data_IF_151424126863
#
_entry.id   IF_151424126863
#
_cell.length_a   1.000
_cell.length_b   1.000
_cell.length_c   1.000
_cell.angle_alpha   90.00
_cell.angle_beta   90.00
_cell.angle_gamma   90.00
#
_symmetry.space_group_name_H-M   'P 1'
#
loop_
_entity.id
_entity.type
_entity.pdbx_description
1 polymer ?
#
# COMPACT_ATOMS: atom_id res chain seq x y z
N UNK A 1 9.15 9.48 1.87
CA UNK A 1 8.97 10.38 0.97
C UNK A 1 8.78 9.86 0.15
N UNK A 2 8.31 10.65 -1.18
CA UNK A 2 8.09 10.34 -2.41
C UNK A 2 9.04 11.29 -3.05
N UNK A 3 9.90 10.28 -3.84
CA UNK A 3 11.10 11.34 -4.45
C UNK A 3 10.34 12.70 -5.30
N UNK A 4 10.44 13.68 -4.98
CA UNK A 4 10.19 15.32 -5.51
C UNK A 4 11.10 15.08 -7.12
N UNK A 5 10.56 14.78 -8.09
CA UNK A 5 11.13 14.72 -9.55
C UNK A 5 11.09 16.50 -9.45
N UNK A 6 12.46 17.16 -10.29
CA UNK A 6 12.60 18.75 -10.48
C UNK A 6 11.35 19.38 -10.72
N UNK A 7 11.14 20.00 -9.92
CA UNK A 7 10.10 21.48 -9.59
C UNK A 7 10.76 22.01 -10.84
N UNK A 8 10.30 22.31 -11.79
CA UNK A 8 10.44 23.25 -13.07
C UNK A 8 8.71 24.32 -12.91
N UNK A 9 9.14 25.56 -12.55
CA UNK A 9 8.03 26.26 -12.78
C UNK A 9 6.83 25.56 -11.75
N UNK A 10 5.69 25.85 -12.37
CA UNK A 10 4.54 25.72 -11.61
C UNK A 10 4.14 24.30 -11.73
N UNK A 11 4.85 23.33 -12.16
CA UNK A 11 4.77 22.00 -12.75
C UNK A 11 5.54 21.04 -11.98
N UNK A 12 4.67 20.32 -11.30
CA UNK A 12 5.25 19.08 -10.55
C UNK A 12 5.16 17.41 -11.05
N UNK A 13 5.92 16.94 -10.77
CA UNK A 13 5.62 15.24 -11.39
C UNK A 13 5.70 14.87 -9.71
N UNK A 14 4.49 13.83 -10.35
CA UNK A 14 4.22 12.65 -8.47
C UNK A 14 4.32 11.61 -9.63
N UNK A 15 5.24 11.18 -9.48
CA UNK A 15 5.44 9.31 -9.50
C UNK A 15 4.61 8.66 -8.37
N UNK A 16 3.20 8.05 -8.52
CA UNK A 16 2.76 7.00 -7.59
C UNK A 16 3.30 5.12 -8.26
N UNK A 17 4.45 5.06 -7.72
CA UNK A 17 4.50 3.48 -7.68
C UNK A 17 3.11 2.51 -7.11
N UNK A 18 3.20 1.97 -7.79
CA UNK A 18 1.71 0.66 -7.74
C UNK A 18 2.25 -0.10 -6.11
N UNK A 19 4.11 0.20 -5.79
CA UNK A 19 4.16 -0.70 -4.61
C UNK A 19 5.24 -0.50 -4.74
N UNK A 20 5.22 -0.09 -2.76
CA UNK A 20 6.33 -0.47 -2.41
C UNK A 20 7.14 -1.70 -2.29
N UNK A 21 6.30 -3.02 -3.13
CA UNK A 21 7.28 -4.40 -3.02
C UNK A 21 7.44 -4.48 -4.12
N UNK A 22 8.54 -3.94 -4.38
CA UNK A 22 9.47 -3.75 -5.38
C UNK A 22 9.93 -5.25 -4.97
N UNK A 23 8.95 -6.21 -5.61
CA UNK A 23 10.06 -7.50 -6.29
C UNK A 23 11.04 -7.08 -6.77
N UNK A 24 12.01 -6.56 -6.35
CA UNK A 24 13.31 -6.60 -6.95
C UNK A 24 13.92 -7.49 -7.06
N UNK A 25 13.50 -8.10 -8.45
CA UNK A 25 15.02 -8.97 -8.76
C UNK A 25 16.16 -8.04 -8.68
N UNK A 26 16.75 -8.16 -7.94
CA UNK A 26 17.77 -7.19 -7.90
C UNK A 26 18.61 -8.12 -8.80
N UNK A 27 19.16 -7.37 -10.19
CA UNK A 27 20.12 -7.80 -10.99
C UNK A 27 21.38 -8.83 -10.10
N UNK A 28 21.73 -9.41 -10.27
CA UNK A 28 22.81 -10.17 -9.37
C UNK A 28 23.94 -9.01 -9.69
N UNK A 29 24.04 -7.66 -9.37
CA UNK A 29 25.55 -7.01 -9.36
C UNK A 29 26.63 -7.87 -8.42
N UNK A 30 26.25 -8.49 -7.64
CA UNK A 30 27.23 -9.56 -6.63
C UNK A 30 26.83 -10.85 -6.32
N UNK A 31 27.02 -12.17 -6.46
CA UNK A 31 26.81 -13.25 -6.21
C UNK A 31 26.40 -13.62 -4.65
N UNK A 32 27.18 -12.74 -4.16
CA UNK A 32 27.19 -12.72 -2.37
C UNK A 32 26.12 -11.69 -1.79
N UNK A 33 25.82 -11.23 -2.53
CA UNK A 33 24.81 -10.31 -1.74
C UNK A 33 23.10 -10.35 -2.47
N UNK A 34 22.85 -11.25 -3.51
CA UNK A 34 21.81 -11.50 -3.83
C UNK A 34 21.21 -12.84 -3.07
N UNK A 35 22.37 -13.88 -2.41
CA UNK A 35 22.02 -14.88 -1.32
C UNK A 35 21.99 -14.36 -0.16
N UNK A 36 21.70 -13.26 0.18
CA UNK A 36 21.85 -12.89 1.96
C UNK A 36 20.44 -11.69 1.88
N UNK A 37 19.73 -11.77 1.15
CA UNK A 37 18.65 -10.31 0.99
C UNK A 37 17.07 -11.35 0.82
N UNK A 38 17.52 -12.07 -0.22
CA UNK A 38 15.92 -12.88 -1.15
C UNK A 38 15.97 -14.22 -0.71
N UNK A 39 15.10 -14.23 0.85
CA UNK A 39 14.44 -15.45 0.59
C UNK A 39 13.26 -15.33 0.01
N UNK A 40 13.13 -15.47 -0.76
CA UNK A 40 11.97 -15.77 -1.96
C UNK A 40 11.70 -14.94 -3.14
N UNK A 41 12.13 -15.43 -4.18
CA UNK A 41 11.48 -14.44 -5.61
C UNK A 41 10.34 -14.31 -5.90
N UNK A 42 9.87 -13.06 -5.87
CA UNK A 42 8.75 -13.44 -6.08
C UNK A 42 8.44 -12.55 -7.95
N UNK A 43 8.04 -13.64 -8.66
CA UNK A 43 7.65 -13.52 -10.14
C UNK A 43 6.61 -12.58 -10.31
N UNK A 44 6.70 -10.89 -10.88
CA UNK A 44 5.43 -10.64 -11.55
C UNK A 44 4.72 -11.43 -13.03
N UNK A 45 3.47 -11.95 -12.42
CA UNK A 45 2.88 -12.95 -13.83
C UNK A 45 2.31 -11.92 -14.95
N UNK A 46 1.45 -10.75 -14.04
CA UNK A 46 0.78 -9.88 -14.52
C UNK A 46 0.54 -8.88 -14.47
N UNK A 47 0.93 -7.55 -15.43
CA UNK A 47 0.30 -6.23 -14.24
C UNK A 47 -0.39 -5.24 -15.26
N UNK A 48 -1.02 -4.10 -15.02
CA UNK A 48 -1.59 -3.46 -15.67
C UNK A 48 -1.89 -2.01 -15.44
N UNK A 49 -1.84 -1.13 -16.10
CA UNK A 49 -2.10 0.46 -15.68
C UNK A 49 -3.51 1.01 -16.13
N UNK A 50 -4.67 1.68 -15.98
CA UNK A 50 -5.31 2.46 -16.56
C UNK A 50 -5.11 3.78 -16.20
N UNK A 51 -4.92 4.89 -17.25
CA UNK A 51 -4.66 6.17 -17.06
C UNK A 51 -5.89 7.26 -16.51
N UNK A 52 -7.16 6.76 -16.99
CA UNK A 52 -8.25 7.49 -16.94
C UNK A 52 -8.65 7.40 -15.68
N UNK A 53 -8.14 6.05 -15.21
CA UNK A 53 -9.24 5.96 -14.21
C UNK A 53 -7.81 5.79 -12.67
N UNK A 54 -7.03 5.92 -12.75
CA UNK A 54 -5.35 6.04 -12.00
C UNK A 54 -5.41 4.95 -11.17
N UNK A 55 -5.48 3.99 -12.09
CA UNK A 55 -4.99 2.72 -11.25
C UNK A 55 -4.22 1.85 -11.79
N UNK A 56 -3.95 0.92 -11.14
CA UNK A 56 -2.44 -0.21 -11.02
C UNK A 56 -3.12 -1.65 -10.23
N UNK A 57 -2.48 -2.41 -11.15
CA UNK A 57 -2.61 -3.79 -10.70
C UNK A 57 -1.63 -4.83 -10.73
N UNK A 58 -1.22 -5.59 -10.33
CA UNK A 58 -0.39 -6.40 -10.37
C UNK A 58 -0.56 -7.90 -9.66
N UNK A 59 -0.81 -9.16 -10.68
CA UNK A 59 -0.41 -10.43 -9.70
C UNK A 59 0.86 -10.69 -9.98
N UNK A 60 1.24 -11.61 -9.15
CA UNK A 60 2.83 -12.10 -8.76
C UNK A 60 2.30 -13.61 -7.80
N UNK A 61 3.68 -14.65 -7.92
CA UNK A 61 3.60 -15.69 -7.43
C UNK A 61 5.20 -15.22 -6.67
N UNK A 62 5.02 -16.10 -5.48
CA UNK A 62 6.18 -16.42 -5.10
C UNK A 62 7.35 -17.65 -5.65
N UNK A 63 8.19 -17.90 -5.14
CA UNK A 63 8.99 -18.81 -5.58
C UNK A 63 8.44 -20.20 -5.24
N UNK A 64 8.00 -20.08 -4.08
CA UNK A 64 7.20 -21.39 -3.29
C UNK A 64 5.84 -21.88 -3.85
N UNK A 65 5.39 -21.05 -5.38
CA UNK A 65 4.06 -20.95 -5.32
C UNK A 65 2.90 -20.31 -4.94
N UNK A 66 3.37 -19.38 -3.76
CA UNK A 66 2.43 -18.69 -2.77
C UNK A 66 1.85 -17.28 -4.35
N UNK A 67 0.29 -17.72 -4.73
CA UNK A 67 0.04 -16.38 -5.20
C UNK A 67 -0.01 -15.04 -4.34
N UNK A 68 0.26 -13.70 -4.91
CA UNK A 68 0.22 -12.52 -4.60
C UNK A 68 -0.84 -11.73 -5.72
N UNK A 69 -1.42 -10.62 -5.13
CA UNK A 69 -1.54 -9.66 -5.86
C UNK A 69 -1.73 -8.59 -5.14
N UNK A 70 -1.54 -7.01 -5.94
CA UNK A 70 -1.62 -5.79 -5.13
C UNK A 70 -2.79 -4.77 -6.42
N UNK A 71 -3.33 -4.52 -6.01
CA UNK A 71 -3.82 -2.79 -6.90
C UNK A 71 -3.95 -1.63 -6.02
N UNK A 72 -3.69 -0.46 -7.10
CA UNK A 72 -3.86 0.87 -6.06
C UNK A 72 -5.08 1.54 -7.40
N UNK A 73 -5.44 2.49 -6.47
CA UNK A 73 -6.28 3.43 -6.74
C UNK A 73 -5.84 4.97 -6.51
N UNK A 74 -5.66 6.29 -6.96
CA UNK A 74 -5.50 7.39 -7.09
C UNK A 74 -6.68 8.24 -6.90
N UNK A 75 -6.84 9.21 -5.63
CA UNK A 75 -7.67 10.12 -5.95
C UNK A 75 -6.67 11.57 -6.38
N UNK A 76 -6.78 12.33 -6.69
CA UNK A 76 -6.11 13.46 -6.81
C UNK A 76 -6.80 14.31 -5.66
N UNK A 77 -6.51 16.13 -5.73
CA UNK A 77 -7.03 16.71 -4.98
C UNK A 77 -7.99 17.74 -5.53
N UNK A 78 -9.55 17.82 -5.15
CA UNK A 78 -10.49 18.78 -5.86
C UNK A 78 -9.48 20.57 -6.46
N UNK A 79 -10.10 20.40 -7.91
CA UNK A 79 -9.79 21.07 -8.43
C UNK A 79 -8.36 21.25 -9.22
N UNK A 80 -7.23 19.87 -8.92
CA UNK A 80 -6.59 20.35 -9.58
C UNK A 80 -6.24 19.47 -10.99
N UNK A 81 -5.43 20.39 -11.73
CA UNK A 81 -5.29 20.52 -13.25
C UNK A 81 -4.40 18.96 -13.26
N UNK A 82 -4.63 18.21 -13.83
CA UNK A 82 -4.09 16.93 -14.23
C UNK A 82 -3.79 17.40 -16.05
N UNK A 83 -2.06 17.48 -16.57
CA UNK A 83 -1.59 17.99 -17.92
C UNK A 83 -1.34 16.55 -18.30
N UNK A 84 -0.91 15.29 -17.44
CA UNK A 84 -0.68 14.36 -18.47
C UNK A 84 -0.46 13.41 -17.10
N UNK A 85 -0.79 11.76 -17.93
CA UNK A 85 -0.83 10.97 -16.77
C UNK A 85 0.35 9.53 -18.07
N UNK A 86 0.90 9.05 -17.55
CA UNK A 86 1.95 8.04 -18.25
C UNK A 86 1.92 6.74 -17.11
N UNK A 87 1.39 5.41 -17.76
CA UNK A 87 1.75 4.32 -17.16
C UNK A 87 3.06 3.70 -17.72
N UNK A 88 4.15 3.89 -16.55
CA UNK A 88 5.64 3.54 -16.68
C UNK A 88 5.45 1.54 -16.49
N UNK A 89 5.58 0.71 -17.51
CA UNK A 89 5.79 -0.40 -17.08
C UNK A 89 7.06 -1.25 -17.54
N UNK A 90 7.49 -1.80 -16.25
CA UNK A 90 9.12 -3.00 -17.01
C UNK A 90 8.85 -4.16 -15.79
N UNK A 91 10.17 -4.75 -16.02
CA UNK A 91 9.99 -6.13 -15.13
C UNK A 91 10.08 -5.61 -13.77
N UNK A 92 10.46 -4.26 -13.03
CA UNK A 92 11.13 -4.02 -12.18
C UNK A 92 9.87 -3.25 -11.23
N UNK A 93 8.95 -2.48 -12.27
CA UNK A 93 8.46 -1.24 -11.87
C UNK A 93 7.06 -1.13 -12.82
N UNK A 94 6.15 -1.43 -11.62
CA UNK A 94 4.65 -0.65 -12.62
C UNK A 94 4.17 0.74 -11.98
N UNK A 95 4.11 1.87 -12.64
CA UNK A 95 4.00 3.73 -11.65
C UNK A 95 3.18 3.83 -12.61
N UNK A 96 2.30 4.80 -12.19
CA UNK A 96 1.61 5.92 -12.95
C UNK A 96 2.25 6.97 -12.69
N UNK A 97 2.68 7.91 -13.44
CA UNK A 97 3.62 9.06 -13.49
C UNK A 97 2.47 10.41 -13.63
N UNK A 98 1.85 10.89 -12.83
CA UNK A 98 0.95 12.22 -13.28
C UNK A 98 1.84 13.49 -13.33
N UNK A 99 1.71 14.55 -14.20
CA UNK A 99 1.94 15.60 -14.40
C UNK A 99 0.77 16.69 -13.74
N UNK A 100 0.85 17.72 -13.05
CA UNK A 100 -0.01 18.49 -12.31
C UNK A 100 0.19 19.41 -12.18
N UNK A 101 -0.62 20.76 -12.94
CA UNK A 101 -0.70 22.12 -12.55
C UNK A 101 -0.81 22.35 -10.77
N UNK A 102 0.19 23.28 -10.29
CA UNK A 102 0.53 23.71 -9.06
C UNK A 102 0.61 24.84 -9.02
N UNK A 103 0.32 25.50 -7.71
CA UNK A 103 -0.07 27.14 -7.40
C UNK A 103 1.32 27.36 -6.08
N UNK A 104 1.94 28.26 -6.15
CA UNK A 104 2.74 28.71 -5.45
C UNK A 104 1.77 28.93 -3.69
N UNK A 105 2.19 28.33 -2.69
CA UNK A 105 1.46 28.80 -1.25
C UNK A 105 0.03 27.33 -1.08
N UNK A 106 0.11 27.31 -1.97
CA UNK A 106 -1.16 25.95 -2.12
C UNK A 106 -0.49 24.30 -1.85
N UNK A 107 -1.39 23.86 -0.70
CA UNK A 107 -1.02 22.36 -0.38
C UNK A 107 -2.18 21.55 -0.80
N UNK A 108 -1.63 20.47 -1.53
CA UNK A 108 -2.12 19.43 -2.33
C UNK A 108 -2.07 17.99 -1.52
N UNK A 109 -3.10 17.08 -0.86
CA UNK A 109 -2.71 15.98 -0.94
C UNK A 109 -3.72 14.97 -1.77
N UNK A 110 -2.79 14.27 -1.97
CA UNK A 110 -3.00 12.73 -2.62
C UNK A 110 -3.38 12.18 -2.10
N UNK A 111 -4.19 10.72 -2.41
CA UNK A 111 -4.48 9.76 -1.51
C UNK A 111 -4.57 8.36 -2.13
N UNK A 112 -3.66 7.58 -2.16
CA UNK A 112 -3.49 6.04 -2.94
C UNK A 112 -4.38 5.27 -1.72
N UNK A 113 -5.06 4.67 -2.23
CA UNK A 113 -5.87 2.90 -2.09
C UNK A 113 -5.40 1.89 -2.33
N UNK A 114 -4.89 0.80 -1.65
CA UNK A 114 -4.48 0.00 -1.75
C UNK A 114 -5.28 -1.06 -1.15
N UNK A 115 -5.05 -2.36 -2.08
CA UNK A 115 -5.44 -3.68 -1.74
C UNK A 115 -4.56 -4.75 -2.21
N UNK A 116 -4.08 -5.36 -1.10
CA UNK A 116 -3.44 -6.69 -1.45
C UNK A 116 -3.56 -7.60 -1.01
N UNK A 117 -3.69 -9.10 -1.46
CA UNK A 117 -4.15 -10.51 -1.40
C UNK A 117 -3.34 -11.33 -1.28
N UNK A 118 -3.03 -12.49 -0.74
CA UNK A 118 -2.83 -13.88 -0.99
C UNK A 118 -3.64 -14.58 -1.78
N UNK A 119 -3.08 -16.28 -1.69
CA UNK A 119 -3.94 -17.08 -2.62
C UNK A 119 -4.68 -17.96 -1.64
N UNK A 120 -4.51 -17.66 0.04
CA UNK A 120 -5.13 -18.35 0.69
C UNK A 120 -6.26 -17.15 1.02
N UNK A 121 -5.85 -16.01 0.47
CA UNK A 121 -7.71 -14.98 0.54
C UNK A 121 -8.08 -14.71 -1.13
N UNK A 122 -7.97 -15.46 -1.56
CA UNK A 122 -8.33 -15.13 -3.19
C UNK A 122 -7.05 -14.21 -4.33
N UNK A 123 -6.15 -14.23 -3.67
CA UNK A 123 -5.04 -13.62 -4.46
C UNK A 123 -5.21 -13.46 -5.97
N UNK A 124 -6.06 -12.56 -6.12
CA UNK A 124 -6.53 -11.86 -7.34
C UNK A 124 -6.65 -10.64 -8.08
N UNK A 125 -6.12 -10.17 -8.55
CA UNK A 125 -5.64 -8.63 -8.91
C UNK A 125 -7.10 -7.99 -9.48
N UNK A 126 -8.42 -8.75 -9.86
CA UNK A 126 -8.95 -7.89 -10.38
C UNK A 126 -10.25 -7.52 -9.41
N UNK A 127 -9.95 -8.90 -8.24
CA UNK A 127 -10.46 -8.64 -6.85
C UNK A 127 -10.18 -7.03 -5.90
N UNK A 128 -8.66 -7.16 -5.91
CA UNK A 128 -8.02 -5.92 -5.57
C UNK A 128 -8.00 -4.73 -6.23
N UNK A 129 -8.19 -5.07 -7.44
CA UNK A 129 -8.54 -3.36 -7.96
C UNK A 129 -9.51 -3.19 -7.62
N UNK A 130 -11.30 -3.88 -7.53
CA UNK A 130 -12.20 -3.22 -7.30
C UNK A 130 -12.22 -2.88 -5.86
N UNK A 131 -11.58 -3.55 -4.77
CA UNK A 131 -11.39 -3.05 -3.38
C UNK A 131 -11.21 -1.76 -3.44
N UNK A 132 -9.99 -1.60 -4.08
CA UNK A 132 -9.02 -0.14 -4.05
C UNK A 132 -10.07 0.52 -4.72
N UNK A 133 -10.69 0.47 -6.07
CA UNK A 133 -11.93 1.50 -6.53
C UNK A 133 -12.69 1.67 -5.36
N UNK A 134 -13.13 0.54 -4.80
CA UNK A 134 -14.50 0.67 -3.89
C UNK A 134 -13.85 1.33 -2.86
N UNK A 135 -12.50 1.61 -1.99
CA UNK A 135 -11.99 2.36 -1.16
C UNK A 135 -11.95 3.67 -1.72
N UNK A 136 -11.80 4.17 -2.74
CA UNK A 136 -11.41 5.15 -3.43
C UNK A 136 -12.66 6.19 -3.91
N UNK A 137 -13.99 5.18 -3.57
CA UNK A 137 -15.03 6.17 -4.05
C UNK A 137 -15.28 6.28 -2.68
N UNK A 138 -15.40 5.28 -1.68
CA UNK A 138 -15.60 5.53 -0.03
C UNK A 138 -15.01 6.51 0.69
N UNK A 139 -14.16 6.93 0.15
CA UNK A 139 -12.86 8.03 0.41
C UNK A 139 -12.44 7.86 2.16
N UNK A 140 -11.25 8.51 2.19
CA UNK A 140 -10.21 7.94 3.48
C UNK A 140 -11.15 8.25 4.86
N UNK A 141 -12.05 9.09 5.16
CA UNK A 141 -12.46 9.68 6.38
C UNK A 141 -13.85 8.65 6.63
N UNK A 142 -14.59 8.10 5.08
CA UNK A 142 -15.47 6.94 5.45
C UNK A 142 -14.45 5.82 6.01
N UNK A 143 -13.16 5.31 5.28
CA UNK A 143 -12.26 4.35 6.19
C UNK A 143 -11.91 4.47 7.58
N UNK A 144 -11.78 5.65 7.62
CA UNK A 144 -11.14 5.89 8.90
C UNK A 144 -11.83 6.13 9.85
N UNK A 145 -13.32 6.03 9.67
CA UNK A 145 -14.13 5.81 10.96
C UNK A 145 -14.84 4.08 11.04
N UNK A 146 -15.07 3.42 9.64
CA UNK A 146 -14.83 2.13 10.21
C UNK A 146 -13.27 1.43 11.01
N UNK A 147 -12.64 1.63 10.35
CA UNK A 147 -11.40 1.23 10.69
C UNK A 147 -11.59 1.40 12.72
N UNK A 148 -11.73 2.82 12.87
CA UNK A 148 -11.84 3.14 13.65
C UNK A 148 -12.75 2.15 15.02
N UNK A 149 -13.95 2.21 14.28
CA UNK A 149 -15.04 1.37 14.86
C UNK A 149 -15.04 0.27 15.09
N UNK A 150 -14.19 -0.34 14.39
CA UNK A 150 -13.13 -2.25 14.67
C UNK A 150 -12.14 -2.18 15.87
N UNK A 151 -11.17 -1.27 15.75
CA UNK A 151 -10.57 -1.06 16.55
C UNK A 151 -11.15 -0.67 18.30
N UNK A 152 -11.92 -0.03 18.03
CA UNK A 152 -13.01 0.31 19.49
C UNK A 152 -13.85 -1.01 19.55
N UNK A 153 -13.82 -1.84 18.66
CA UNK A 153 -14.78 -3.61 19.29
C UNK A 153 -13.50 -4.10 20.13
N UNK A 154 -12.10 -4.16 19.61
CA UNK A 154 -11.37 -4.57 19.80
C UNK A 154 -10.79 -4.39 20.90
N UNK A 155 -10.60 -3.20 21.01
CA UNK A 155 -10.22 -2.23 22.68
C UNK A 155 -11.30 -2.50 23.47
N UNK A 156 -12.34 -3.44 23.73
CA UNK A 156 -13.58 -3.99 24.76
C UNK A 156 -12.79 -4.74 25.73
N UNK A 157 -11.38 -5.53 25.71
CA UNK A 157 -11.06 -5.95 26.98
C UNK A 157 -9.56 -5.29 26.67
N UNK A 158 -9.64 -4.46 27.60
CA UNK A 158 -8.54 -3.55 28.33
C UNK A 158 -7.80 -3.93 29.53
N UNK A 159 -6.52 -3.69 29.71
CA UNK A 159 -5.62 -3.93 30.87
C UNK A 159 -5.56 -2.93 31.40
N UNK A 160 -5.78 -2.10 32.53
CA UNK A 160 -5.74 -0.65 33.18
C UNK A 160 -4.60 -0.86 34.52
N UNK A 161 -3.61 -0.06 34.57
CA UNK A 161 -2.36 0.01 35.73
C UNK A 161 -2.71 1.08 36.32
N UNK A 162 -3.37 1.28 37.34
CA UNK A 162 -3.20 2.54 38.00
C UNK A 162 -1.91 2.99 38.65
N UNK A 163 -1.37 4.25 38.72
CA UNK A 163 0.00 4.85 39.41
C UNK A 163 0.73 4.46 38.38
N UNK A 164 1.03 4.05 37.52
CA UNK A 164 1.81 3.65 36.20
C UNK A 164 1.68 4.14 35.19
N UNK A 165 1.44 5.33 34.37
CA UNK A 165 1.26 6.12 32.98
C UNK A 165 2.48 5.44 32.51
N UNK A 166 3.75 4.59 32.59
CA UNK A 166 4.68 4.73 31.54
C UNK A 166 4.38 2.87 31.27
N UNK A 167 4.25 2.40 32.51
CA UNK A 167 3.71 0.36 32.39
C UNK A 167 2.78 0.75 31.44
N UNK A 168 1.62 1.55 32.01
CA UNK A 168 0.28 1.63 31.03
C UNK A 168 0.59 1.23 29.57
N UNK A 169 1.21 2.78 28.85
CA UNK A 169 1.66 2.69 27.85
C UNK A 169 2.33 1.63 26.76
N UNK A 170 3.41 0.93 28.09
CA UNK A 170 3.97 -0.34 27.32
C UNK A 170 2.79 -1.60 26.92
N UNK A 171 1.92 -1.60 28.07
CA UNK A 171 0.94 -2.76 28.18
C UNK A 171 -0.13 -2.08 26.85
N UNK A 172 -0.71 -0.80 26.48
CA UNK A 172 -1.13 -0.69 25.84
C UNK A 172 -0.59 -0.98 24.30
N UNK A 173 0.87 -0.57 24.04
CA UNK A 173 1.72 -1.07 22.74
C UNK A 173 1.66 -2.57 22.43
N UNK A 174 2.04 -3.70 23.65
CA UNK A 174 1.70 -5.22 23.92
C UNK A 174 0.46 -5.38 23.07
N UNK A 175 -0.55 -5.50 23.92
CA UNK A 175 -1.87 -4.92 23.57
C UNK A 175 -2.17 -5.10 22.26
N UNK A 176 -1.90 -3.93 21.96
CA UNK A 176 -2.39 -3.17 20.36
C UNK A 176 -1.16 -4.08 19.33
N UNK A 177 -0.19 -4.84 19.41
CA UNK A 177 0.35 -5.85 18.63
C UNK A 177 0.01 -7.04 18.62
N UNK A 178 -0.63 -7.85 19.83
CA UNK A 178 -1.73 -8.67 20.02
C UNK A 178 -2.48 -8.72 19.57
N UNK A 179 -3.78 -7.63 19.36
CA UNK A 179 -5.05 -7.41 18.78
C UNK A 179 -4.94 -7.06 17.06
N UNK A 180 -3.40 -6.96 16.67
CA UNK A 180 -3.28 -6.87 15.24
C UNK A 180 -2.79 -7.67 15.11
N UNK A 181 -2.37 -8.91 15.50
CA UNK A 181 -1.77 -10.27 14.80
C UNK A 181 -2.95 -11.38 15.17
N UNK A 182 -3.81 -11.55 16.20
CA UNK A 182 -5.13 -12.46 16.51
C UNK A 182 -6.49 -12.36 15.87
N UNK A 183 -6.23 -12.11 14.94
CA UNK A 183 -7.64 -11.62 13.76
C UNK A 183 -8.28 -12.74 14.08
N UNK A 184 -9.60 -13.00 14.10
CA UNK A 184 -10.58 -14.33 14.07
C UNK A 184 -10.30 -14.98 12.61
N UNK A 185 -9.78 -13.95 11.78
CA UNK A 185 -10.39 -14.66 10.08
C UNK A 185 -8.33 -15.20 9.96
N UNK A 186 -7.55 -15.24 11.13
CA UNK A 186 -6.42 -15.37 10.39
C UNK A 186 -5.98 -16.89 10.87
N UNK A 187 -5.69 -18.28 10.20
CA UNK A 187 -5.28 -19.14 9.92
C UNK A 187 -3.56 -19.43 10.54
N UNK A 188 -3.16 -19.10 10.08
CA UNK A 188 -2.02 -18.85 10.86
C UNK A 188 -1.66 -18.80 12.38
N UNK A 189 -0.81 -18.78 13.59
CA UNK A 189 -0.02 -18.95 14.29
C UNK A 189 0.44 -17.63 14.39
N UNK A 190 0.26 -16.56 15.42
CA UNK A 190 0.96 -15.07 15.96
C UNK A 190 2.37 -15.41 15.38
N UNK A 191 3.27 -14.79 14.72
CA UNK A 191 4.55 -14.96 14.92
C UNK A 191 5.22 -14.16 16.17
N UNK A 192 6.35 -15.07 16.27
CA UNK A 192 6.76 -14.33 17.51
C UNK A 192 7.51 -14.20 17.34
#
# INVERSE_FOLDING_TARGET
>A
RLPLAKLSGDQMQIAVAANNLSFKAIPPATPDRAAVWYHGDTHVLASDGERNNLTLWLDGRAEQGLAMAEAAAVSLPAGLRLVDVKVYKSIYRLSLDLSVQVHKGQTYTFTKYVAASRADWGGDAKVDLALAKDARANGFDSLLEAHRKAWASLWKSDIRIDGDPEMQRVVHSDLYYLLANATPDTAWAMGA
#
